data_IF_382471624751
#
_entry.id   IF_382471624751
#
_cell.length_a   1.000
_cell.length_b   1.000
_cell.length_c   1.000
_cell.angle_alpha   90.00
_cell.angle_beta   90.00
_cell.angle_gamma   90.00
#
_symmetry.space_group_name_H-M   'P 1'
#
loop_
_entity.id
_entity.type
_entity.pdbx_description
1 polymer ?
#
# COMPACT_ATOMS: atom_id res chain seq x y z
N UNK A 1 -13.53 -4.29 -10.27
CA UNK A 1 -12.78 -5.36 -10.72
C UNK A 1 -13.33 -6.24 -10.10
N UNK A 2 -13.55 -7.57 -10.47
CA UNK A 2 -14.30 -8.53 -9.76
C UNK A 2 -13.52 -9.87 -8.56
N UNK A 3 -14.41 -9.70 -7.41
CA UNK A 3 -13.26 -10.61 -6.27
C UNK A 3 -12.34 -11.81 -7.10
N UNK A 4 -12.98 -12.52 -8.14
CA UNK A 4 -12.30 -13.61 -8.69
C UNK A 4 -10.82 -13.27 -9.39
N UNK A 5 -10.90 -12.25 -10.53
CA UNK A 5 -9.53 -10.76 -10.97
C UNK A 5 -9.03 -11.32 -9.30
N UNK A 6 -9.04 -10.14 -8.45
CA UNK A 6 -8.12 -9.64 -7.63
C UNK A 6 -7.61 -10.88 -6.89
N UNK A 7 -8.38 -11.94 -6.43
CA UNK A 7 -8.15 -13.33 -5.90
C UNK A 7 -7.42 -14.00 -6.72
N UNK A 8 -7.15 -13.90 -8.37
CA UNK A 8 -6.35 -14.61 -9.12
C UNK A 8 -5.23 -14.03 -9.04
N UNK A 9 -5.05 -12.20 -9.05
CA UNK A 9 -3.87 -11.64 -9.49
C UNK A 9 -2.69 -11.76 -8.24
N UNK A 10 -3.40 -11.48 -7.13
CA UNK A 10 -2.77 -11.68 -5.51
C UNK A 10 -1.98 -12.63 -5.52
N UNK A 11 -3.11 -14.22 -5.60
CA UNK A 11 -1.85 -15.31 -5.68
C UNK A 11 -1.48 -15.62 -6.59
N UNK A 12 -0.94 -14.97 -8.17
CA UNK A 12 -0.13 -15.13 -8.78
C UNK A 12 1.19 -14.31 -8.63
N UNK A 13 1.20 -12.53 -8.31
CA UNK A 13 1.88 -12.14 -7.78
C UNK A 13 2.81 -11.89 -6.14
N UNK A 14 1.53 -12.07 -5.17
CA UNK A 14 2.37 -12.24 -3.94
C UNK A 14 1.82 -13.08 -3.70
N UNK A 15 1.75 -14.67 -4.17
CA UNK A 15 1.31 -15.88 -3.49
C UNK A 15 0.47 -16.06 -2.22
N UNK A 16 -0.43 -14.72 -2.33
CA UNK A 16 -1.27 -14.71 -0.96
C UNK A 16 -2.49 -15.50 -1.21
N UNK A 17 -2.72 -16.14 0.31
CA UNK A 17 -3.98 -16.83 0.36
C UNK A 17 -5.22 -16.52 0.07
N UNK A 18 -6.40 -17.12 -0.13
CA UNK A 18 -7.82 -16.43 -0.44
C UNK A 18 -8.17 -16.01 0.35
N UNK A 19 -7.96 -16.50 1.54
CA UNK A 19 -8.48 -15.88 3.04
C UNK A 19 -7.64 -14.34 3.28
N UNK A 20 -6.57 -14.47 3.37
CA UNK A 20 -5.57 -13.22 3.35
C UNK A 20 -6.21 -12.44 2.30
N UNK A 21 -6.77 -12.09 1.27
CA UNK A 21 -7.10 -11.48 0.00
C UNK A 21 -8.29 -11.05 0.74
N UNK A 22 -9.38 -11.99 1.16
CA UNK A 22 -10.54 -11.81 1.42
C UNK A 22 -10.75 -10.75 2.88
N UNK A 23 -9.75 -10.95 3.81
CA UNK A 23 -9.78 -9.95 4.73
C UNK A 23 -9.28 -8.56 4.62
N UNK A 24 -8.35 -8.55 3.53
CA UNK A 24 -7.59 -7.59 3.23
C UNK A 24 -9.04 -6.42 2.48
N UNK A 25 -9.36 -7.15 1.54
CA UNK A 25 -10.82 -6.37 0.78
C UNK A 25 -11.74 -5.99 1.78
N UNK A 26 -11.88 -6.56 2.67
CA UNK A 26 -13.29 -6.52 4.07
C UNK A 26 -12.44 -4.74 4.63
N UNK A 27 -11.15 -5.10 4.94
CA UNK A 27 -10.71 -4.08 5.83
C UNK A 27 -10.26 -2.86 4.81
N UNK A 28 -10.30 -2.70 3.94
CA UNK A 28 -10.45 -1.94 2.92
C UNK A 28 -11.60 -0.71 2.88
N UNK A 29 -12.71 -1.91 2.18
CA UNK A 29 -13.87 -1.57 2.31
C UNK A 29 -14.47 -0.89 3.72
N UNK A 30 -13.81 -1.49 4.78
CA UNK A 30 -14.32 -0.66 6.64
C UNK A 30 -13.86 0.52 6.36
N UNK A 31 -12.71 0.57 5.37
CA UNK A 31 -11.91 1.79 5.94
C UNK A 31 -11.80 2.90 4.65
N UNK A 32 -12.88 2.51 4.09
CA UNK A 32 -14.04 3.54 3.20
C UNK A 32 -12.88 3.70 1.68
N UNK A 33 -11.80 2.70 1.52
CA UNK A 33 -10.56 3.12 0.47
C UNK A 33 -11.67 1.85 -1.02
N UNK A 34 -12.32 0.90 -0.67
CA UNK A 34 -12.87 0.69 -1.53
C UNK A 34 -14.77 0.64 -1.81
N UNK A 35 -15.10 0.85 -2.77
CA UNK A 35 -16.80 0.66 -2.96
C UNK A 35 -16.78 -1.03 -3.23
N UNK A 36 -17.61 -1.93 -2.54
CA UNK A 36 -18.00 -2.96 -3.32
C UNK A 36 -19.48 -2.88 -3.37
N UNK A 37 -19.69 -3.60 -4.55
CA UNK A 37 -20.99 -3.50 -5.42
C UNK A 37 -21.59 -5.16 -5.58
N UNK A 38 -22.55 -5.20 -5.58
CA UNK A 38 -22.76 -6.61 -6.19
C UNK A 38 -23.69 -6.89 -7.58
N UNK A 39 -22.95 -6.97 -8.44
CA UNK A 39 -23.80 -7.13 -9.33
C UNK A 39 -23.57 -8.86 -9.99
N UNK A 40 -24.72 -9.71 -10.52
CA UNK A 40 -25.67 -10.61 -10.72
C UNK A 40 -24.55 -12.19 -9.45
N UNK A 41 -24.67 -11.76 -8.28
CA UNK A 41 -23.95 -12.65 -7.12
C UNK A 41 -22.87 -12.26 -7.02
N UNK A 42 -22.28 -11.32 -7.59
CA UNK A 42 -20.80 -11.42 -7.33
C UNK A 42 -20.17 -10.18 -7.27
N UNK A 43 -18.85 -10.14 -6.19
CA UNK A 43 -18.69 -9.06 -5.66
C UNK A 43 -17.27 -8.04 -6.20
N UNK A 44 -18.39 -7.11 -6.91
CA UNK A 44 -16.90 -6.32 -7.67
C UNK A 44 -16.79 -4.96 -7.06
N UNK A 45 -15.21 -4.70 -7.42
CA UNK A 45 -14.55 -3.73 -6.14
C UNK A 45 -14.15 -3.21 -7.20
N UNK A 46 -14.46 -1.65 -6.31
CA UNK A 46 -13.74 0.36 -7.19
C UNK A 46 -13.34 0.41 -6.16
N UNK A 47 -11.94 1.45 -6.49
CA UNK A 47 -11.18 2.42 -5.82
C UNK A 47 -11.83 3.77 -5.82
N UNK A 48 -12.36 4.08 -4.42
CA UNK A 48 -13.25 5.43 -4.33
C UNK A 48 -12.03 6.57 -3.51
N UNK A 49 -10.98 6.33 -3.11
CA UNK A 49 -10.41 6.74 -2.64
C UNK A 49 -9.66 7.87 -3.70
N UNK A 50 -9.31 9.24 -3.86
CA UNK A 50 -8.83 9.93 -4.81
C UNK A 50 -7.27 10.17 -4.61
N UNK A 51 -6.82 9.99 -5.76
CA UNK A 51 -5.07 10.40 -6.04
C UNK A 51 -4.47 11.46 -4.63
N UNK A 52 -5.14 12.26 -4.55
CA UNK A 52 -4.47 13.46 -3.25
C UNK A 52 -4.49 12.52 -2.26
N UNK A 53 -5.63 11.78 -1.81
CA UNK A 53 -5.79 11.64 0.04
C UNK A 53 -5.14 10.51 -0.13
N UNK A 54 -4.96 9.51 -1.01
CA UNK A 54 -3.79 8.22 -1.13
C UNK A 54 -2.55 8.95 -0.47
N UNK A 55 -2.07 10.16 -1.23
CA UNK A 55 -0.35 10.42 -1.67
C UNK A 55 -0.59 11.22 0.09
N UNK A 56 -1.52 11.48 0.58
CA UNK A 56 -1.38 12.54 1.76
C UNK A 56 -1.40 11.34 2.78
N UNK A 57 -1.93 10.41 2.59
CA UNK A 57 -2.08 9.04 3.31
C UNK A 57 -0.61 8.54 3.93
N UNK A 58 0.10 8.40 2.49
CA UNK A 58 1.13 7.70 2.18
C UNK A 58 2.15 8.58 3.26
N UNK A 59 2.60 10.26 3.01
CA UNK A 59 2.96 10.72 3.30
C UNK A 59 3.01 11.00 5.24
N UNK A 60 1.75 10.36 5.25
CA UNK A 60 1.20 10.57 7.04
C UNK A 60 2.31 9.47 7.53
N UNK A 61 1.99 8.35 7.02
CA UNK A 61 2.72 7.03 7.13
C UNK A 61 4.04 7.25 7.37
N UNK A 62 4.57 7.71 6.13
CA UNK A 62 6.40 7.91 5.84
C UNK A 62 6.70 8.93 7.01
N UNK A 63 6.01 9.56 7.45
CA UNK A 63 6.33 11.25 8.22
C UNK A 63 6.59 10.20 10.08
N UNK A 64 5.57 9.33 10.02
CA UNK A 64 5.39 8.86 11.42
C UNK A 64 6.77 8.40 12.32
N UNK A 65 6.36 9.00 13.87
CA UNK A 65 8.05 8.43 14.14
C UNK A 65 8.10 7.13 13.90
N UNK A 66 7.63 6.32 13.72
CA UNK A 66 7.58 4.82 13.86
C UNK A 66 8.45 4.42 12.01
N UNK A 67 8.19 4.93 11.18
CA UNK A 67 9.05 5.11 9.79
C UNK A 67 10.27 5.35 9.97
N UNK A 68 9.99 7.09 10.58
CA UNK A 68 11.51 7.00 10.74
C UNK A 68 12.45 6.78 11.93
N UNK A 69 12.21 5.90 12.75
CA UNK A 69 12.63 4.49 13.39
C UNK A 69 12.95 3.45 12.74
N UNK A 70 12.29 2.75 12.14
CA UNK A 70 12.46 2.41 11.14
C UNK A 70 13.82 2.45 9.94
N UNK A 71 13.53 3.55 9.59
CA UNK A 71 14.53 4.12 8.31
C UNK A 71 16.11 3.91 9.20
N UNK A 72 16.00 4.87 9.63
CA UNK A 72 17.12 5.21 11.13
C UNK A 72 17.86 3.87 11.62
N UNK A 73 16.59 2.67 11.85
CA UNK A 73 17.60 1.57 11.97
C UNK A 73 18.05 0.72 11.31
N UNK A 74 17.24 0.68 10.09
CA UNK A 74 18.13 0.42 8.47
C UNK A 74 19.60 1.07 8.28
N UNK A 75 19.31 2.24 8.64
CA UNK A 75 20.18 2.83 7.95
C UNK A 75 21.81 2.52 8.44
N UNK A 76 21.37 2.41 10.38
CA UNK A 76 22.44 2.42 11.24
C UNK A 76 22.98 0.82 10.96
N UNK A 77 22.22 -0.52 10.76
CA UNK A 77 22.32 -1.74 11.28
C UNK A 77 22.94 -2.00 9.89
N UNK A 78 22.64 -1.67 9.09
CA UNK A 78 23.10 -2.14 7.45
C UNK A 78 24.58 -1.30 6.57
N UNK A 79 25.73 -1.89 7.17
CA UNK A 79 26.69 -0.89 6.50
C UNK A 79 27.18 -0.87 5.23
N UNK A 80 26.03 -0.99 4.59
CA UNK A 80 25.60 -1.98 2.72
C UNK A 80 25.06 -1.15 2.04
N UNK A 81 24.27 -0.10 2.85
CA UNK A 81 23.07 0.51 1.61
C UNK A 81 24.22 1.89 1.40
N UNK A 82 24.67 1.61 0.12
CA UNK A 82 25.43 2.91 -0.74
C UNK A 82 24.26 3.99 -0.08
N UNK A 83 25.44 5.06 -0.15
CA UNK A 83 24.88 6.82 0.34
C UNK A 83 24.16 6.82 -1.03
N UNK A 84 24.02 6.64 -1.76
CA UNK A 84 23.24 6.69 -3.35
C UNK A 84 22.02 6.29 -2.86
N UNK A 85 21.77 5.37 -2.94
CA UNK A 85 19.96 4.51 -2.34
C UNK A 85 19.83 5.45 -1.30
N UNK A 86 20.07 6.19 -0.11
CA UNK A 86 19.74 6.86 0.44
C UNK A 86 19.80 8.05 0.05
N UNK A 87 20.49 8.99 -0.52
CA UNK A 87 20.30 10.41 -1.18
C UNK A 87 18.71 10.36 -2.06
N UNK A 88 18.99 9.02 -2.54
CA UNK A 88 17.44 9.02 -3.84
C UNK A 88 16.73 8.48 -2.83
N UNK A 89 16.34 7.83 -1.99
CA UNK A 89 14.98 7.66 -1.19
C UNK A 89 15.13 8.72 -0.60
N UNK A 90 15.44 9.74 -0.13
CA UNK A 90 15.67 11.32 0.55
C UNK A 90 14.50 11.92 -0.43
N UNK A 91 15.47 11.70 -1.65
CA UNK A 91 15.34 12.56 -2.75
C UNK A 91 13.69 12.22 -2.99
N UNK A 92 13.11 10.88 -3.36
CA UNK A 92 11.85 10.42 -3.41
C UNK A 92 10.71 11.03 -2.74
N UNK A 93 11.39 11.07 -1.52
CA UNK A 93 10.23 11.56 -0.15
C UNK A 93 10.56 12.73 -0.22
N UNK A 94 11.11 13.93 -1.30
CA UNK A 94 10.95 15.47 -1.19
C UNK A 94 10.21 15.38 -2.35
N UNK A 95 10.06 14.70 -3.09
CA UNK A 95 9.28 14.99 -4.78
C UNK A 95 8.08 14.31 -4.53
N UNK A 96 7.78 13.69 -3.88
CA UNK A 96 6.41 13.36 -3.18
C UNK A 96 5.26 14.76 -2.85
N UNK A 97 5.88 15.61 -3.17
CA UNK A 97 5.10 16.86 -3.12
C UNK A 97 4.60 17.84 -4.41
N UNK A 98 4.45 17.09 -5.48
CA UNK A 98 3.72 17.38 -6.50
C UNK A 98 2.24 16.12 -6.58
#
# INVERSE_FOLDING_TARGET
MTKKEIVKEMRQVYGWHKSTIKILLKRLVDKGYLARDIIKFQSHYKIIIDNKEYYAFKKKVLKSSKSRKIMRSLTTTHKSISKEKLDALEEYYRNLEE
#
